data_IF_788427655480
#
_entry.id   IF_788427655480
#
_cell.length_a   1.000
_cell.length_b   1.000
_cell.length_c   1.000
_cell.angle_alpha   90.00
_cell.angle_beta   90.00
_cell.angle_gamma   90.00
#
_symmetry.space_group_name_H-M   'P 1'
#
loop_
_entity.id
_entity.type
_entity.pdbx_description
1 polymer ?
#
# COMPACT_ATOMS: atom_id res chain seq x y z
N UNK A 1 -11.93 -2.10 -15.40
CA UNK A 1 -13.07 -3.15 -16.11
C UNK A 1 -13.02 -3.24 -17.41
N UNK A 2 -12.89 -4.54 -18.12
CA UNK A 2 -13.43 -4.67 -19.51
C UNK A 2 -14.48 -5.61 -20.21
N UNK A 3 -14.60 -5.52 -21.30
CA UNK A 3 -15.58 -6.56 -22.12
C UNK A 3 -15.08 -6.92 -23.51
N UNK A 4 -15.34 -8.46 -23.49
CA UNK A 4 -15.19 -8.60 -24.93
C UNK A 4 -16.15 -8.83 -25.75
N UNK A 5 -16.06 -8.91 -27.22
CA UNK A 5 -17.00 -8.58 -28.12
C UNK A 5 -18.10 -9.56 -28.10
N UNK A 6 -18.32 -10.52 -27.47
CA UNK A 6 -19.49 -10.62 -26.95
C UNK A 6 -20.07 -10.34 -25.49
N UNK A 7 -19.40 -9.20 -25.37
CA UNK A 7 -20.24 -8.39 -23.90
C UNK A 7 -20.04 -9.06 -22.41
N UNK A 8 -19.03 -10.01 -22.99
CA UNK A 8 -18.35 -10.80 -21.73
C UNK A 8 -18.05 -10.01 -20.71
N UNK A 9 -17.72 -9.49 -19.24
CA UNK A 9 -16.96 -8.77 -18.81
C UNK A 9 -16.00 -9.59 -18.29
N UNK A 10 -14.43 -8.89 -18.20
CA UNK A 10 -13.36 -9.64 -17.57
C UNK A 10 -11.92 -8.47 -17.62
N UNK A 11 -11.59 -8.47 -16.58
CA UNK A 11 -10.47 -7.73 -16.29
C UNK A 11 -9.19 -7.46 -17.75
N UNK A 12 -9.46 -6.43 -18.24
CA UNK A 12 -8.24 -6.29 -18.93
C UNK A 12 -6.89 -5.61 -18.18
N UNK A 13 -5.69 -6.46 -18.21
CA UNK A 13 -4.22 -6.34 -17.36
C UNK A 13 -3.72 -6.23 -18.23
N UNK A 14 -2.63 -5.02 -17.89
CA UNK A 14 -1.19 -4.61 -18.41
C UNK A 14 -0.11 -5.16 -16.83
N UNK A 15 0.76 -5.95 -17.69
CA UNK A 15 1.69 -6.87 -16.46
C UNK A 15 2.76 -7.12 -17.54
N UNK A 16 4.00 -6.76 -15.99
CA UNK A 16 5.68 -6.95 -16.24
C UNK A 16 5.66 -7.88 -15.29
N UNK A 17 6.81 -8.83 -15.93
CA UNK A 17 7.56 -9.74 -14.60
C UNK A 17 8.66 -8.92 -14.17
N UNK A 18 8.78 -9.05 -13.20
CA UNK A 18 9.85 -8.29 -12.58
C UNK A 18 10.55 -9.28 -11.87
N UNK A 19 12.22 -9.35 -12.16
CA UNK A 19 13.33 -10.14 -11.20
C UNK A 19 13.57 -9.25 -10.16
N UNK A 20 13.37 -9.61 -9.03
CA UNK A 20 14.45 -9.01 -7.82
C UNK A 20 15.50 -9.47 -7.57
N UNK A 21 16.37 -9.03 -7.57
CA UNK A 21 17.78 -9.43 -7.10
C UNK A 21 18.07 -9.59 -5.75
N UNK A 22 18.58 -11.31 -5.18
CA UNK A 22 18.20 -11.88 -4.28
C UNK A 22 19.30 -10.86 -3.17
N UNK A 23 20.32 -10.76 -3.99
CA UNK A 23 21.25 -9.97 -3.37
C UNK A 23 21.01 -8.38 -2.55
N UNK A 24 20.45 -7.96 -3.34
CA UNK A 24 19.70 -6.59 -2.92
C UNK A 24 18.20 -6.31 -3.23
N UNK A 25 17.62 -7.23 -2.63
CA UNK A 25 15.89 -6.89 -2.63
C UNK A 25 15.41 -5.54 -2.44
N UNK A 26 14.93 -4.73 -3.36
CA UNK A 26 14.71 -3.72 -3.13
C UNK A 26 13.66 -3.72 -1.90
N UNK A 27 13.41 -2.31 -0.33
CA UNK A 27 12.75 -2.43 0.01
C UNK A 27 11.22 -2.54 -0.48
N UNK A 28 10.33 -3.27 -0.13
CA UNK A 28 8.82 -3.52 -0.69
C UNK A 28 8.23 -2.04 -0.97
N UNK A 29 8.57 -1.36 0.21
CA UNK A 29 7.99 0.31 0.60
C UNK A 29 8.68 1.16 -0.74
N UNK A 30 9.26 0.76 -1.11
CA UNK A 30 9.75 1.95 -2.39
C UNK A 30 9.78 0.79 -3.79
N UNK A 31 8.64 -0.30 -3.86
CA UNK A 31 8.38 -0.55 -5.39
C UNK A 31 7.41 0.70 -5.91
N UNK A 32 6.41 0.85 -5.38
CA UNK A 32 5.43 1.93 -5.86
C UNK A 32 6.37 3.32 -6.63
N UNK A 33 7.69 3.26 -5.85
CA UNK A 33 8.34 4.83 -6.59
C UNK A 33 9.27 4.35 -8.03
N UNK A 34 9.93 3.02 -7.51
CA UNK A 34 10.76 2.20 -8.24
C UNK A 34 9.99 2.28 -9.53
N UNK A 35 8.81 1.88 -9.73
CA UNK A 35 7.83 1.30 -10.39
C UNK A 35 7.13 2.32 -11.42
N UNK A 36 7.39 3.45 -11.16
CA UNK A 36 6.39 4.77 -11.37
C UNK A 36 6.22 5.08 -13.33
N UNK A 37 7.10 4.86 -14.05
CA UNK A 37 7.31 4.84 -14.97
C UNK A 37 6.43 3.98 -16.02
N UNK A 38 6.73 2.32 -15.28
CA UNK A 38 5.70 1.50 -15.57
C UNK A 38 4.17 1.66 -15.41
N UNK A 39 4.07 2.13 -14.38
CA UNK A 39 2.55 2.79 -13.78
C UNK A 39 1.96 3.51 -14.54
N UNK A 40 2.69 4.46 -14.80
CA UNK A 40 2.00 5.47 -15.73
C UNK A 40 2.08 5.12 -17.44
N UNK A 41 2.44 3.98 -17.78
CA UNK A 41 2.71 3.37 -19.13
C UNK A 41 1.69 2.72 -19.01
N UNK A 42 1.46 1.74 -18.00
CA UNK A 42 0.34 0.52 -18.55
C UNK A 42 -1.11 1.64 -17.65
N UNK A 43 -0.85 2.56 -17.28
CA UNK A 43 -2.22 3.39 -17.54
C UNK A 43 -2.81 3.77 -18.04
N UNK A 44 -2.24 4.61 -19.15
CA UNK A 44 -2.05 5.02 -20.74
C UNK A 44 -2.98 4.04 -21.44
N UNK A 45 -1.89 2.88 -21.47
CA UNK A 45 -2.02 1.59 -22.55
C UNK A 45 -3.78 1.02 -21.88
N UNK A 46 -3.93 0.98 -20.83
CA UNK A 46 -5.22 0.13 -20.38
C UNK A 46 -6.32 1.50 -21.05
N UNK A 47 -6.00 2.88 -20.67
CA UNK A 47 -7.14 3.92 -21.21
C UNK A 47 -7.14 3.97 -22.61
N UNK A 48 -6.24 4.01 -23.56
CA UNK A 48 -6.29 4.14 -25.22
C UNK A 48 -7.11 2.71 -25.53
N UNK A 49 -6.92 1.31 -24.83
CA UNK A 49 -7.58 0.07 -25.57
C UNK A 49 -8.88 0.18 -24.79
N UNK A 50 -9.13 0.58 -23.81
CA UNK A 50 -10.36 0.95 -23.54
C UNK A 50 -11.19 1.92 -24.29
N UNK A 51 -10.81 3.18 -24.85
CA UNK A 51 -11.27 3.74 -25.95
C UNK A 51 -11.43 3.56 -27.04
N UNK A 52 -10.00 2.66 -27.69
CA UNK A 52 -10.21 2.34 -29.10
C UNK A 52 -9.78 0.64 -29.19
N UNK A 53 -11.34 -0.36 -28.81
CA UNK A 53 -11.33 -1.45 -28.66
C UNK A 53 -10.94 -2.04 -30.01
N UNK A 54 -10.75 -1.69 -31.07
CA UNK A 54 -10.02 -2.13 -32.48
C UNK A 54 -9.10 -2.49 -32.70
N UNK A 55 -7.68 -1.55 -32.09
CA UNK A 55 -6.49 -1.78 -31.75
C UNK A 55 -6.22 -2.88 -31.07
N UNK A 56 -5.16 -3.74 -31.83
CA UNK A 56 -4.36 -4.91 -31.37
C UNK A 56 -3.58 -4.73 -30.17
N UNK A 57 -3.93 -5.03 -28.73
CA UNK A 57 -3.22 -5.44 -27.75
C UNK A 57 -1.66 -5.13 -28.40
N UNK A 58 -1.55 -6.68 -28.70
CA UNK A 58 -0.09 -6.83 -29.22
C UNK A 58 0.62 -5.65 -29.91
N UNK A 59 0.19 -5.28 -30.59
CA UNK A 59 0.86 -3.63 -31.40
C UNK A 59 0.89 -2.94 -30.48
N UNK A 60 0.07 -2.51 -30.00
CA UNK A 60 -0.02 -1.56 -28.77
C UNK A 60 1.10 -1.54 -27.79
N UNK A 61 1.15 -3.04 -27.30
CA UNK A 61 2.38 -3.11 -26.19
C UNK A 61 3.62 -2.99 -26.92
N UNK A 62 3.75 -3.42 -28.09
CA UNK A 62 5.04 -3.35 -28.94
C UNK A 62 5.37 -1.88 -29.13
N UNK A 63 4.59 -1.03 -29.46
CA UNK A 63 4.95 0.26 -29.44
C UNK A 63 5.83 1.04 -27.99
N UNK A 64 5.34 0.43 -27.03
CA UNK A 64 5.71 1.34 -25.73
C UNK A 64 7.05 1.48 -25.41
N UNK A 65 7.71 2.79 -25.61
CA UNK A 65 9.06 2.75 -25.14
C UNK A 65 9.39 2.14 -23.44
N UNK A 66 10.19 1.18 -23.42
CA UNK A 66 10.29 0.47 -22.38
C UNK A 66 11.63 1.64 -21.49
N UNK A 67 10.78 2.56 -20.51
CA UNK A 67 11.49 3.49 -19.68
C UNK A 67 12.16 2.51 -18.91
N UNK A 68 13.53 3.18 -18.34
CA UNK A 68 14.43 2.24 -17.10
C UNK A 68 13.57 2.99 -15.96
N UNK A 69 13.72 2.01 -15.05
CA UNK A 69 13.53 2.36 -13.76
C UNK A 69 14.14 3.63 -13.33
N UNK A 70 13.95 4.51 -12.47
CA UNK A 70 14.78 5.41 -11.58
C UNK A 70 16.27 4.71 -11.25
N UNK A 71 17.30 5.29 -10.69
CA UNK A 71 18.17 4.66 -10.19
C UNK A 71 17.72 4.37 -8.37
N UNK A 72 17.27 2.48 -7.95
CA UNK A 72 17.25 2.50 -6.65
C UNK A 72 17.89 3.55 -5.72
N UNK A 73 19.00 4.16 -5.48
CA UNK A 73 19.51 4.74 -4.42
C UNK A 73 19.29 6.19 -4.27
N UNK A 74 18.71 6.74 -5.33
CA UNK A 74 18.33 7.90 -5.44
C UNK A 74 16.70 8.12 -5.32
N UNK A 75 15.73 6.72 -5.57
CA UNK A 75 14.56 7.01 -4.53
C UNK A 75 14.78 6.63 -3.16
N UNK A 76 15.59 5.38 -2.83
CA UNK A 76 15.43 5.80 -1.26
C UNK A 76 16.07 6.56 -0.34
N UNK A 77 16.90 7.36 -0.91
CA UNK A 77 17.84 8.40 -0.69
C UNK A 77 16.11 9.50 -0.60
N UNK A 78 15.14 9.81 -1.48
CA UNK A 78 14.43 10.52 -1.56
C UNK A 78 13.43 10.37 -0.38
N UNK A 79 12.44 9.05 -0.39
CA UNK A 79 12.22 8.66 0.17
C UNK A 79 12.57 8.99 1.72
N UNK A 80 13.71 8.68 2.12
CA UNK A 80 14.44 8.89 3.43
C UNK A 80 14.33 10.92 3.55
N UNK A 81 15.18 10.92 2.77
CA UNK A 81 14.70 12.73 2.94
C UNK A 81 13.20 13.34 3.40
N UNK A 82 11.97 12.52 2.67
CA UNK A 82 11.15 12.49 3.22
C UNK A 82 10.28 12.15 4.36
N UNK A 83 10.66 10.94 4.73
CA UNK A 83 10.36 10.18 5.90
C UNK A 83 11.12 11.55 7.61
N UNK A 84 12.37 11.64 6.89
CA UNK A 84 13.05 12.87 7.68
C UNK A 84 12.49 14.10 7.91
N UNK A 85 11.90 14.38 6.89
CA UNK A 85 11.46 16.23 6.69
C UNK A 85 9.60 16.07 7.02
N UNK A 86 9.00 15.05 7.08
CA UNK A 86 7.43 15.23 7.18
C UNK A 86 7.42 15.09 8.53
N UNK A 87 6.47 15.69 9.06
CA UNK A 87 6.22 15.83 10.42
C UNK A 87 4.41 14.87 10.35
N UNK A 88 4.57 14.10 11.59
CA UNK A 88 3.54 13.07 12.13
C UNK A 88 2.42 13.69 11.80
N UNK A 89 2.00 15.35 12.41
CA UNK A 89 0.95 15.50 12.19
C UNK A 89 0.58 15.36 10.93
N UNK A 90 1.48 16.07 10.05
CA UNK A 90 0.93 16.24 8.52
C UNK A 90 1.05 15.10 8.12
N UNK A 91 1.76 13.90 7.94
CA UNK A 91 1.21 12.59 8.01
C UNK A 91 -0.47 12.22 7.84
N UNK A 92 -0.90 12.81 9.37
CA UNK A 92 -2.23 12.13 9.86
C UNK A 92 -3.28 12.95 9.02
N UNK A 93 -2.59 14.36 8.55
CA UNK A 93 -3.65 15.40 7.99
C UNK A 93 -3.94 14.31 6.34
N UNK A 94 -2.80 14.79 6.38
CA UNK A 94 -2.40 14.42 4.80
C UNK A 94 -3.14 12.90 4.40
N UNK A 95 -3.44 11.82 5.32
CA UNK A 95 -3.72 10.23 4.88
C UNK A 95 -5.09 10.42 5.69
N UNK A 96 -5.93 11.64 5.88
CA UNK A 96 -7.21 11.52 6.55
C UNK A 96 -7.43 11.05 7.84
N UNK A 97 -6.43 11.13 8.46
CA UNK A 97 -6.34 10.51 10.03
C UNK A 97 -5.84 11.61 10.66
N UNK A 98 -6.46 13.01 10.51
CA UNK A 98 -6.35 14.18 11.50
C UNK A 98 -5.98 14.29 12.89
N UNK A 99 -6.74 13.05 13.27
CA UNK A 99 -7.07 13.33 15.08
C UNK A 99 -5.56 12.07 15.48
N UNK A 100 -5.22 12.80 15.81
CA UNK A 100 -3.64 12.01 16.54
C UNK A 100 -4.15 11.15 17.29
N UNK A 101 -5.45 10.72 18.30
CA UNK A 101 -6.03 9.45 18.64
C UNK A 101 -6.43 8.48 17.71
N UNK A 102 -7.08 9.00 16.56
CA UNK A 102 -7.56 8.00 15.25
C UNK A 102 -6.26 7.61 15.01
N UNK A 103 -4.88 8.23 14.75
CA UNK A 103 -4.02 7.80 14.28
C UNK A 103 -3.41 6.54 14.88
N UNK A 104 -3.49 6.74 16.31
CA UNK A 104 -3.28 6.28 17.43
C UNK A 104 -3.54 4.98 17.25
N UNK A 105 -5.38 4.89 17.43
CA UNK A 105 -6.20 3.57 17.26
C UNK A 105 -6.07 2.67 16.11
N UNK A 106 -5.77 3.57 14.72
CA UNK A 106 -5.46 2.46 13.87
C UNK A 106 -4.07 2.13 13.30
N UNK A 107 -3.25 2.70 14.46
CA UNK A 107 -1.70 2.48 14.65
C UNK A 107 -1.98 0.63 15.48
N UNK A 108 -2.62 1.04 16.05
CA UNK A 108 -2.36 -0.37 17.00
C UNK A 108 -3.74 -1.41 16.56
N UNK A 109 -4.29 -1.15 15.86
CA UNK A 109 -5.03 -2.00 14.89
C UNK A 109 -4.46 -2.87 14.20
N UNK A 110 -3.25 -1.94 13.66
CA UNK A 110 -2.61 -2.69 12.33
C UNK A 110 -1.48 -3.14 12.59
N UNK A 111 -1.12 -3.39 14.40
CA UNK A 111 0.00 -3.72 14.94
C UNK A 111 -0.61 -5.28 15.45
N UNK A 112 -2.02 -4.92 15.49
CA UNK A 112 -2.60 -6.28 16.51
C UNK A 112 -3.34 -7.16 15.53
N UNK A 113 -3.36 -6.57 14.02
CA UNK A 113 -4.03 -7.03 12.75
C UNK A 113 -2.58 -8.04 12.02
N UNK A 114 -1.44 -7.47 12.53
CA UNK A 114 -0.29 -8.25 12.02
C UNK A 114 0.66 -9.17 12.83
N UNK A 115 0.11 -8.88 14.01
CA UNK A 115 0.94 -9.65 14.69
C UNK A 115 1.22 -11.51 14.82
N UNK A 116 0.06 -11.77 14.48
CA UNK A 116 0.31 -13.18 14.35
C UNK A 116 1.13 -14.01 13.17
N UNK A 117 1.43 -13.00 12.17
CA UNK A 117 1.78 -12.74 10.80
C UNK A 117 3.16 -12.68 11.01
N UNK A 118 3.61 -11.63 12.33
CA UNK A 118 5.36 -11.40 12.23
C UNK A 118 6.06 -12.37 12.22
N UNK A 119 7.42 -12.56 12.02
CA UNK A 119 8.14 -13.51 11.30
C UNK A 119 7.92 -14.64 10.53
N UNK A 120 6.67 -14.54 10.31
CA UNK A 120 6.23 -15.89 9.39
C UNK A 120 5.81 -15.22 8.18
N UNK A 121 6.85 -15.40 7.02
CA UNK A 121 6.62 -15.29 5.07
C UNK A 121 6.02 -16.21 5.02
N UNK A 122 5.50 -15.84 4.00
CA UNK A 122 4.39 -16.42 3.10
C UNK A 122 3.39 -17.32 3.62
N UNK A 123 2.76 -16.61 4.58
CA UNK A 123 1.49 -17.27 4.99
C UNK A 123 0.71 -17.28 3.96
N UNK A 124 -0.48 -18.14 5.06
CA UNK A 124 -1.49 -18.41 3.94
C UNK A 124 -3.00 -17.82 4.08
N UNK A 125 -2.68 -16.79 5.24
CA UNK A 125 -3.68 -15.76 6.03
C UNK A 125 -4.45 -15.45 4.84
N UNK A 126 -5.87 -15.31 4.73
CA UNK A 126 -6.52 -14.23 3.99
C UNK A 126 -6.74 -13.04 4.39
N UNK A 127 -5.88 -12.53 5.46
CA UNK A 127 -6.16 -11.04 5.84
C UNK A 127 -5.74 -10.15 5.13
N UNK A 128 -6.64 -9.62 4.91
CA UNK A 128 -6.13 -8.10 3.81
C UNK A 128 -6.50 -6.98 5.24
N UNK A 129 -5.59 -5.80 4.62
CA UNK A 129 -5.83 -4.62 5.27
C UNK A 129 -6.08 -3.29 4.53
N UNK A 130 -7.52 -2.80 4.16
CA UNK A 130 -7.29 -1.42 3.83
C UNK A 130 -6.74 -0.22 4.55
N UNK A 131 -5.75 0.58 3.83
CA UNK A 131 -5.20 1.92 4.55
C UNK A 131 -5.34 2.52 3.60
N UNK A 132 -5.78 4.36 4.51
CA UNK A 132 -5.48 5.62 3.85
C UNK A 132 -4.74 5.93 2.90
N UNK A 133 -5.51 6.24 1.87
CA UNK A 133 -3.94 7.07 1.17
C UNK A 133 -4.52 8.36 1.03
N UNK A 134 -5.26 8.95 1.45
CA UNK A 134 -5.63 10.43 1.60
C UNK A 134 -4.70 11.11 0.57
N UNK A 135 -4.67 12.11 0.55
CA UNK A 135 -4.06 13.29 -0.13
C UNK A 135 -2.90 12.83 -0.24
N UNK A 136 -2.23 12.66 0.31
CA UNK A 136 -0.74 12.14 0.44
C UNK A 136 -0.54 11.00 -0.56
N UNK A 137 -1.38 10.09 -1.03
CA UNK A 137 -1.14 9.57 -2.30
C UNK A 137 -0.03 8.22 -2.74
N UNK A 138 0.88 8.46 -3.18
CA UNK A 138 2.01 7.60 -3.41
C UNK A 138 2.80 7.63 -2.02
N UNK A 139 3.20 8.64 -1.96
CA UNK A 139 3.63 8.54 -0.20
C UNK A 139 3.25 8.04 1.18
N UNK A 140 1.90 7.86 0.77
CA UNK A 140 0.99 7.10 2.04
C UNK A 140 1.20 5.98 1.81
N UNK A 141 1.45 5.54 0.75
CA UNK A 141 1.49 4.35 0.01
C UNK A 141 2.79 3.17 0.87
N UNK A 142 3.80 4.45 -0.06
CA UNK A 142 5.21 3.43 0.36
C UNK A 142 5.68 3.40 1.89
N UNK A 143 5.39 4.81 2.77
CA UNK A 143 4.52 4.85 4.68
C UNK A 143 4.12 3.30 4.84
N UNK A 144 2.97 3.00 4.11
CA UNK A 144 2.35 1.97 4.68
C UNK A 144 3.23 0.73 4.31
N UNK A 145 3.63 0.33 3.39
CA UNK A 145 4.74 -0.37 2.90
C UNK A 145 5.43 -0.79 4.03
N UNK A 146 6.12 0.60 4.30
CA UNK A 146 7.40 0.11 5.10
C UNK A 146 6.98 -0.16 6.82
N UNK A 147 5.67 0.68 7.12
CA UNK A 147 5.33 0.45 8.22
C UNK A 147 5.00 -1.21 9.00
N UNK A 148 4.38 -1.66 7.59
CA UNK A 148 3.75 -2.63 7.97
C UNK A 148 4.67 -3.99 7.42
N UNK A 149 5.98 -3.54 6.79
CA UNK A 149 7.28 -4.57 6.90
C UNK A 149 7.90 -4.05 7.71
N UNK A 150 7.75 -3.40 8.86
CA UNK A 150 8.86 -3.47 9.72
C UNK A 150 7.63 -4.01 11.19
N UNK A 151 6.04 -4.08 11.10
CA UNK A 151 5.65 -4.98 11.97
C UNK A 151 5.60 -6.09 11.62
N UNK A 152 6.33 -7.08 10.26
CA UNK A 152 5.77 -7.91 9.87
C UNK A 152 7.12 -8.78 10.10
N UNK A 153 8.19 -7.93 10.33
CA UNK A 153 9.75 -8.24 10.34
C UNK A 153 10.69 -9.82 8.97
N UNK A 154 9.70 -9.27 7.94
CA UNK A 154 9.89 -10.36 6.87
C UNK A 154 11.24 -10.05 6.09
N UNK A 155 11.95 -10.81 6.03
CA UNK A 155 13.44 -9.93 5.33
C UNK A 155 13.71 -10.76 3.73
N UNK A 156 12.36 -11.68 3.04
CA UNK A 156 12.73 -11.99 1.93
C UNK A 156 11.16 -11.95 1.27
N UNK A 157 10.05 -12.05 1.89
CA UNK A 157 8.46 -12.03 1.19
C UNK A 157 8.40 -10.30 1.35
N UNK A 158 7.77 -9.91 -0.21
CA UNK A 158 6.91 -9.00 -0.19
C UNK A 158 5.66 -9.02 -0.14
N UNK A 159 4.90 -8.95 0.93
CA UNK A 159 3.31 -8.90 0.63
C UNK A 159 2.54 -8.15 -0.65
N UNK A 160 1.37 -9.09 -1.20
CA UNK A 160 0.42 -8.62 -2.44
C UNK A 160 0.30 -7.47 -1.82
N UNK A 161 -0.23 -5.88 -3.02
CA UNK A 161 -0.59 -4.76 -2.50
C UNK A 161 -1.33 -4.51 -3.90
N UNK A 162 -2.27 -3.94 -3.76
CA UNK A 162 -2.81 -3.09 -4.92
C UNK A 162 -3.44 -1.82 -4.29
N UNK A 163 -3.50 -0.90 -4.81
CA UNK A 163 -3.60 0.68 -4.92
C UNK A 163 -4.76 1.48 -6.13
N UNK A 164 -5.33 2.28 -5.31
CA UNK A 164 -6.03 3.47 -6.46
C UNK A 164 -6.33 4.49 -5.31
N UNK A 165 -6.22 5.43 -6.22
CA UNK A 165 -6.18 7.13 -5.91
C UNK A 165 -6.53 8.00 -7.22
N UNK A 166 -7.57 9.18 -6.75
CA UNK A 166 -7.80 9.72 -7.37
C UNK A 166 -7.34 11.27 -7.44
N UNK A 167 -6.41 11.41 -6.78
CA UNK A 167 -5.96 12.61 -6.70
C UNK A 167 -6.21 13.61 -5.19
N UNK A 168 -7.53 12.82 -4.55
CA UNK A 168 -7.82 13.74 -3.28
C UNK A 168 -7.73 12.80 -2.07
N UNK A 169 -8.05 11.42 -2.70
CA UNK A 169 -8.66 10.24 -1.31
C UNK A 169 -8.20 8.75 -2.40
N UNK A 170 -7.66 7.64 -1.58
CA UNK A 170 -7.73 6.76 -2.41
C UNK A 170 -7.60 5.85 -0.90
N UNK A 171 -7.01 4.28 -1.46
CA UNK A 171 -6.68 3.16 -0.51
C UNK A 171 -6.14 2.46 -1.08
N UNK A 172 -5.00 1.83 -0.27
CA UNK A 172 -4.04 0.61 -0.20
C UNK A 172 -4.72 -0.69 0.47
N UNK A 173 -4.82 -1.66 -0.63
CA UNK A 173 -5.25 -2.91 0.09
C UNK A 173 -3.74 -4.31 0.08
N UNK A 174 -3.52 -3.91 1.37
CA UNK A 174 -2.48 -4.82 1.60
C UNK A 174 -3.05 -6.08 1.76
N UNK A 175 -2.24 -7.14 1.54
CA UNK A 175 -2.15 -8.45 1.62
C UNK A 175 -0.92 -9.74 2.08
N UNK A 176 -0.53 -9.67 3.40
CA UNK A 176 0.72 -10.27 3.54
C UNK A 176 0.50 -11.61 3.45
N UNK A 177 -0.57 -12.68 3.04
CA UNK A 177 -0.79 -13.55 3.02
C UNK A 177 -1.65 -13.77 1.46
N UNK A 178 -2.12 -15.11 0.96
CA UNK A 178 -2.80 -15.35 0.09
C UNK A 178 -4.02 -14.64 -0.04
N UNK A 179 -4.18 -13.53 -1.36
CA UNK A 179 -5.44 -13.10 -1.54
C UNK A 179 -6.53 -13.73 -1.73
N UNK A 180 -7.51 -13.56 -0.84
CA UNK A 180 -8.81 -14.38 -0.79
C UNK A 180 -9.25 -14.06 -2.25
N UNK A 181 -10.61 -14.52 -2.58
CA UNK A 181 -11.49 -14.37 -3.41
C UNK A 181 -12.58 -12.92 -3.36
N UNK A 182 -12.71 -12.72 -2.54
CA UNK A 182 -13.07 -11.25 -2.37
C UNK A 182 -12.63 -10.16 -2.28
N UNK A 183 -11.18 -10.12 -2.41
CA UNK A 183 -10.59 -9.11 -2.93
C UNK A 183 -10.19 -8.81 -4.17
N UNK A 184 -11.20 -9.45 -5.38
CA UNK A 184 -11.40 -8.66 -6.40
C UNK A 184 -13.03 -7.89 -6.42
N UNK A 185 -13.39 -8.67 -5.55
CA UNK A 185 -14.74 -7.68 -5.67
C UNK A 185 -14.45 -6.61 -4.84
N UNK A 186 -13.72 -6.37 -3.67
CA UNK A 186 -13.76 -5.52 -3.03
C UNK A 186 -12.59 -4.22 -3.41
N UNK A 187 -11.67 -4.26 -4.71
CA UNK A 187 -11.10 -3.51 -5.55
C UNK A 187 -12.31 -2.58 -6.19
N UNK A 188 -13.14 -3.23 -6.79
CA UNK A 188 -14.27 -3.24 -7.52
C UNK A 188 -15.26 -2.59 -7.06
N UNK A 189 -15.96 -2.84 -5.66
CA UNK A 189 -16.70 -2.00 -4.82
C UNK A 189 -16.14 -2.54 -3.25
N UNK A 190 -15.68 -1.56 -2.78
CA UNK A 190 -15.25 -1.65 -1.47
C UNK A 190 -16.42 -1.52 -0.64
N UNK A 191 -16.73 -2.28 0.36
CA UNK A 191 -17.70 -2.62 1.09
C UNK A 191 -17.31 -2.34 2.29
N UNK A 192 -15.74 -2.89 2.60
CA UNK A 192 -15.34 -3.39 4.16
C UNK A 192 -16.57 -4.77 4.49
N UNK A 193 -17.07 -4.96 3.87
CA UNK A 193 -17.99 -6.02 5.15
C UNK A 193 -17.44 -7.11 5.36
N UNK A 194 -16.51 -8.00 4.51
CA UNK A 194 -15.98 -9.17 4.46
C UNK A 194 -15.25 -9.32 5.73
N UNK A 195 -15.54 -10.59 6.12
CA UNK A 195 -14.88 -11.20 7.55
C UNK A 195 -13.05 -11.08 7.22
N UNK A 196 -12.52 -11.29 6.28
CA UNK A 196 -11.42 -11.18 5.55
C UNK A 196 -10.55 -9.72 5.53
N UNK A 197 -11.69 -8.60 5.32
CA UNK A 197 -10.82 -6.92 5.79
C UNK A 197 -11.22 -6.83 6.76
N UNK A 198 -10.04 -6.11 7.07
CA UNK A 198 -10.05 -5.18 8.49
C UNK A 198 -8.90 -3.92 7.69
N UNK A 199 -10.96 -3.77 7.27
CA UNK A 199 -10.73 -2.03 6.60
C UNK A 199 -10.59 -0.71 7.45
N UNK A 200 -9.27 -0.03 7.47
CA UNK A 200 -8.75 1.00 8.26
C UNK A 200 -8.30 2.59 7.69
N UNK A 201 -9.57 2.38 6.59
CA UNK A 201 -9.47 3.68 5.95
C UNK A 201 -10.41 5.15 6.64
N UNK A 202 -11.23 4.23 7.86
CA UNK A 202 -11.69 4.89 8.87
C UNK A 202 -10.93 4.56 10.46
N UNK A 203 -10.89 5.43 11.64
CA UNK A 203 -10.06 5.15 12.89
C UNK A 203 -11.60 4.11 13.47
N UNK A 204 -10.51 2.66 13.85
CA UNK A 204 -11.48 2.11 14.50
C UNK A 204 -11.95 2.66 15.99
N UNK A 205 -13.53 1.91 15.89
CA UNK A 205 -14.05 2.46 16.99
C UNK A 205 -13.57 2.41 18.87
N UNK A 206 -12.76 3.42 19.83
CA UNK A 206 -12.53 3.30 21.10
C UNK A 206 -12.77 2.08 21.55
N UNK A 207 -13.79 1.48 21.76
CA UNK A 207 -14.36 0.33 22.40
C UNK A 207 -13.68 -0.91 21.73
N UNK A 208 -13.28 -1.22 20.63
CA UNK A 208 -12.86 -2.28 19.91
C UNK A 208 -11.22 -2.00 20.05
N UNK A 209 -11.02 -0.83 20.29
CA UNK A 209 -9.30 -0.34 20.49
C UNK A 209 -8.81 -0.86 21.86
N UNK A 210 -9.98 -0.59 22.91
CA UNK A 210 -10.03 -0.91 24.55
C UNK A 210 -9.94 -2.53 24.88
N UNK A 211 -10.04 -3.18 23.77
CA UNK A 211 -9.91 -5.11 23.70
C UNK A 211 -9.06 -5.72 23.59
N UNK A 212 -7.63 -4.73 22.27
CA UNK A 212 -6.90 -5.24 21.64
C UNK A 212 -5.43 -4.53 22.94
N UNK A 213 -4.18 -5.44 23.20
CA UNK A 213 -3.34 -4.63 23.42
C UNK A 213 -3.19 -3.38 23.31
N UNK A 214 -2.19 -2.54 24.27
CA UNK A 214 -1.90 -1.65 23.60
C UNK A 214 -0.41 -1.05 22.85
N UNK A 215 -0.19 -0.31 22.27
CA UNK A 215 1.08 0.17 21.16
C UNK A 215 2.28 -0.44 22.11
N UNK A 216 3.13 -0.80 21.45
CA UNK A 216 4.35 -0.92 22.38
C UNK A 216 4.68 0.97 23.13
N UNK A 217 5.64 0.46 23.99
CA UNK A 217 5.70 2.27 24.88
C UNK A 217 6.72 3.46 23.99
N UNK A 218 7.79 2.85 22.79
CA UNK A 218 8.63 3.52 22.42
C UNK A 218 7.15 3.82 21.32
N UNK A 219 6.68 3.49 20.51
CA UNK A 219 5.79 3.61 19.62
C UNK A 219 4.78 4.84 20.23
N UNK A 220 4.53 4.51 21.20
CA UNK A 220 3.42 5.14 22.28
C UNK A 220 4.23 6.57 22.56
N UNK A 221 5.26 6.52 23.07
CA UNK A 221 6.21 7.96 23.45
C UNK A 221 6.41 8.94 22.03
N UNK A 222 6.40 8.22 20.61
CA UNK A 222 6.37 8.99 19.82
C UNK A 222 5.44 9.94 19.30
N UNK A 223 4.12 9.19 19.25
CA UNK A 223 2.66 9.41 19.48
C UNK A 223 2.32 10.78 19.92
N UNK A 224 2.83 10.39 21.54
CA UNK A 224 2.88 11.51 22.10
C UNK A 224 3.59 12.64 22.50
N UNK A 225 4.76 12.79 21.39
CA UNK A 225 5.63 13.99 21.23
C UNK A 225 5.32 14.85 20.07
N UNK A 226 5.11 15.84 20.53
CA UNK A 226 4.86 17.20 19.91
C UNK A 226 6.16 17.35 18.81
N UNK A 227 5.31 16.98 17.14
CA UNK A 227 6.88 17.47 16.22
C UNK A 227 7.54 16.03 16.03
N UNK A 228 7.38 15.33 16.68
CA UNK A 228 7.92 13.72 15.83
C UNK A 228 7.63 13.69 14.21
N UNK A 229 8.44 13.07 13.67
CA UNK A 229 8.64 13.50 12.52
C UNK A 229 8.38 11.52 11.68
N UNK A 230 8.31 11.64 10.69
CA UNK A 230 7.86 10.13 10.09
C UNK A 230 8.72 8.96 10.54
N UNK A 231 9.77 9.64 10.08
CA UNK A 231 11.41 8.22 10.44
C UNK A 231 11.12 8.27 12.04
N UNK A 232 10.75 9.40 13.22
CA UNK A 232 10.78 8.41 14.60
C UNK A 232 9.88 7.24 14.66
N UNK A 233 8.33 7.16 13.56
CA UNK A 233 7.61 6.48 13.92
C UNK A 233 8.47 5.11 13.62
N UNK A 234 8.84 5.37 12.63
CA UNK A 234 9.51 3.95 11.82
C UNK A 234 10.40 3.35 12.47
N UNK A 235 11.36 4.26 13.05
CA UNK A 235 12.30 3.83 13.82
C UNK A 235 11.76 3.01 15.30
N UNK A 236 10.66 4.17 15.70
CA UNK A 236 10.22 3.42 16.97
C UNK A 236 9.55 1.87 17.40
N UNK A 237 9.32 1.61 15.55
CA UNK A 237 8.15 -0.42 15.69
C UNK A 237 9.28 -0.76 14.92
N UNK A 238 10.54 -0.62 14.29
CA UNK A 238 11.22 -1.81 13.74
C UNK A 238 12.78 -1.36 13.19
#
# INVERSE_FOLDING_TARGET
PSADRAGRKFPLVVAAPLTLDERRPPTPALLPLLLEPFWDTAGRLIVELGMRPELDARDALAGIPVEAPPDPEEVSASYEEWTHTLPLEELWELTGLSDGAAAARTLQFLAEALRPLCAKERSDSPLSLRLPLGAAGGAALCFWLDLSGRLLRWQKSVPSFFWSHDGESGALMLQPGMPPPSTLSELFLPTGARDEICDLTAPPAEAAVAAIPPLDERVAAVLAQGGARVTDLLEAVG
#
